data_IF_036644909368
#
_entry.id   IF_036644909368
#
_cell.length_a   1.000
_cell.length_b   1.000
_cell.length_c   1.000
_cell.angle_alpha   90.00
_cell.angle_beta   90.00
_cell.angle_gamma   90.00
#
_symmetry.space_group_name_H-M   'P 1'
#
loop_
_entity.id
_entity.type
_entity.pdbx_description
1 polymer ?
#
# COMPACT_ATOMS: atom_id res chain seq x y z
N UNK A 1 4.52 -7.02 -0.23
CA UNK A 1 2.94 -7.40 -0.82
C UNK A 1 3.64 -8.91 -0.86
N UNK A 2 2.17 -9.91 -1.21
CA UNK A 2 1.48 -10.82 -0.95
C UNK A 2 0.65 -11.09 -2.89
N UNK A 3 0.43 -11.12 -3.68
CA UNK A 3 0.12 -11.42 -5.03
C UNK A 3 -0.69 -12.92 -5.02
N UNK A 4 -2.00 -12.86 -5.89
CA UNK A 4 -2.79 -14.39 -6.21
C UNK A 4 -3.29 -13.97 -7.00
N UNK A 5 -2.39 -14.36 -8.18
CA UNK A 5 -3.01 -14.62 -9.60
C UNK A 5 -3.76 -15.62 -9.93
N UNK A 6 -5.42 -16.13 -10.02
CA UNK A 6 -5.85 -17.33 -10.40
C UNK A 6 -5.39 -18.20 -9.25
N UNK A 7 -5.07 -18.06 -7.68
CA UNK A 7 -5.00 -19.25 -6.75
C UNK A 7 -3.60 -19.65 -6.67
N UNK A 8 -2.52 -18.76 -7.85
CA UNK A 8 -0.75 -18.72 -7.80
C UNK A 8 -0.36 -17.83 -7.08
N UNK A 9 0.28 -18.20 -5.35
CA UNK A 9 0.64 -16.95 -5.09
C UNK A 9 2.53 -16.40 -5.51
N UNK A 10 2.55 -15.31 -5.46
CA UNK A 10 3.63 -14.65 -5.70
C UNK A 10 3.82 -13.46 -4.44
N UNK A 11 5.10 -13.86 -3.70
CA UNK A 11 5.77 -13.25 -2.36
C UNK A 11 7.25 -12.90 -2.36
N UNK A 12 7.50 -11.90 -2.89
CA UNK A 12 8.69 -11.40 -3.32
C UNK A 12 9.74 -11.39 -2.33
N UNK A 13 9.27 -11.20 -0.61
CA UNK A 13 10.04 -11.36 0.49
C UNK A 13 10.33 -12.66 0.34
N UNK A 14 9.08 -13.67 0.32
CA UNK A 14 9.86 -15.14 0.82
C UNK A 14 10.61 -15.89 -0.29
N UNK A 15 10.42 -15.40 -1.66
CA UNK A 15 11.58 -15.88 -2.52
C UNK A 15 13.13 -14.93 -2.37
N UNK A 16 12.86 -13.93 -2.05
CA UNK A 16 14.27 -13.37 -1.54
C UNK A 16 14.74 -14.04 -0.07
N UNK A 17 13.83 -14.33 0.69
CA UNK A 17 14.98 -15.25 1.73
C UNK A 17 15.14 -16.63 1.58
N UNK A 18 14.40 -17.30 0.47
CA UNK A 18 14.81 -18.37 -0.09
C UNK A 18 16.46 -18.80 -0.82
N UNK A 19 16.43 -17.25 -1.11
CA UNK A 19 17.35 -17.39 -1.95
C UNK A 19 19.04 -16.82 -1.29
N UNK A 20 18.95 -16.66 0.37
CA UNK A 20 19.85 -16.24 1.27
C UNK A 20 20.51 -15.31 1.31
N UNK A 21 21.67 -15.41 1.19
CA UNK A 21 22.94 -14.38 1.13
C UNK A 21 23.53 -14.16 0.22
N UNK A 22 23.20 -14.66 -1.04
CA UNK A 22 22.79 -13.98 -2.53
C UNK A 22 22.10 -12.77 -2.79
N UNK A 23 20.99 -12.73 -1.95
CA UNK A 23 20.11 -11.53 -1.96
C UNK A 23 20.96 -10.29 -1.52
N UNK A 24 22.10 -10.03 -1.13
CA UNK A 24 22.51 -9.35 -0.70
C UNK A 24 23.48 -8.44 -1.86
N UNK A 25 24.00 -9.45 -2.48
CA UNK A 25 24.79 -9.35 -3.94
C UNK A 25 23.67 -8.33 -4.67
N UNK A 26 23.88 -6.90 -4.86
CA UNK A 26 23.08 -6.04 -5.83
C UNK A 26 22.26 -6.63 -6.62
N UNK A 27 23.22 -6.99 -7.83
CA UNK A 27 23.32 -7.96 -8.86
C UNK A 27 22.09 -9.08 -9.17
N UNK A 28 22.77 -9.79 -8.12
CA UNK A 28 21.84 -10.99 -7.63
C UNK A 28 20.58 -10.67 -6.84
N UNK A 29 20.24 -9.21 -6.51
CA UNK A 29 18.83 -8.65 -6.04
C UNK A 29 18.31 -8.31 -7.00
N UNK A 30 18.88 -7.45 -8.10
CA UNK A 30 18.08 -6.83 -9.63
C UNK A 30 17.64 -8.11 -10.15
N UNK A 31 18.40 -9.15 -10.35
CA UNK A 31 18.00 -10.59 -11.38
C UNK A 31 16.58 -11.21 -10.50
N UNK A 32 17.03 -11.45 -9.42
CA UNK A 32 15.77 -12.35 -8.38
C UNK A 32 14.65 -11.06 -8.82
N UNK A 33 14.57 -9.76 -8.79
CA UNK A 33 13.03 -8.98 -8.92
C UNK A 33 12.80 -9.04 -9.95
N UNK A 34 13.74 -8.99 -11.32
CA UNK A 34 13.29 -9.05 -12.86
C UNK A 34 12.19 -10.39 -12.89
N UNK A 35 13.03 -11.82 -12.38
CA UNK A 35 12.82 -12.83 -12.36
C UNK A 35 11.51 -12.92 -11.52
N UNK A 36 10.88 -12.09 -10.69
CA UNK A 36 9.64 -12.21 -9.95
C UNK A 36 8.86 -11.41 -10.97
N UNK A 37 9.32 -10.24 -11.38
CA UNK A 37 8.63 -9.41 -12.10
C UNK A 37 8.28 -10.10 -13.46
N UNK A 38 8.70 -10.80 -13.70
CA UNK A 38 8.18 -11.50 -14.82
C UNK A 38 7.68 -12.92 -15.15
N UNK A 39 7.57 -14.14 -13.78
CA UNK A 39 6.72 -14.47 -13.73
C UNK A 39 5.37 -14.07 -13.56
N UNK A 40 5.03 -12.91 -12.47
CA UNK A 40 4.48 -12.44 -12.10
C UNK A 40 3.25 -12.13 -13.09
N UNK A 41 3.92 -10.95 -13.94
CA UNK A 41 3.50 -10.24 -15.22
C UNK A 41 2.87 -11.56 -16.24
N UNK A 42 3.60 -12.69 -15.86
CA UNK A 42 3.30 -13.75 -17.46
C UNK A 42 2.01 -14.00 -16.77
N UNK A 43 2.00 -14.39 -15.30
CA UNK A 43 0.69 -14.82 -14.91
C UNK A 43 -0.77 -14.08 -14.86
N UNK A 44 -0.70 -12.07 -14.64
CA UNK A 44 -0.99 -11.86 -15.17
C UNK A 44 -1.94 -11.53 -16.73
N UNK A 45 -1.12 -12.02 -17.29
CA UNK A 45 -1.08 -12.22 -18.74
C UNK A 45 -2.22 -13.54 -19.34
N UNK A 46 -1.53 -14.52 -18.32
CA UNK A 46 -2.26 -15.84 -18.90
C UNK A 46 -3.73 -15.91 -18.21
N UNK A 47 -3.64 -14.65 -16.99
CA UNK A 47 -5.24 -14.74 -16.46
C UNK A 47 -6.17 -13.68 -17.84
N UNK A 48 -5.99 -12.74 -18.02
CA UNK A 48 -6.81 -11.98 -18.73
C UNK A 48 -6.22 -12.30 -20.12
N UNK A 49 -5.94 -13.03 -20.60
CA UNK A 49 -5.88 -13.81 -22.18
C UNK A 49 -4.85 -12.71 -22.87
N UNK A 50 -4.37 -13.22 -24.06
CA UNK A 50 -3.42 -12.86 -24.73
C UNK A 50 -3.86 -11.55 -25.91
N UNK A 51 -4.87 -11.30 -25.61
CA UNK A 51 -5.76 -10.20 -26.62
C UNK A 51 -6.11 -8.93 -26.17
N UNK A 52 -6.05 -8.48 -24.88
CA UNK A 52 -6.17 -7.31 -24.01
C UNK A 52 -4.57 -6.91 -23.46
N UNK A 53 -3.99 -6.68 -23.90
CA UNK A 53 -2.84 -5.53 -23.36
C UNK A 53 -3.36 -4.57 -22.45
N UNK A 54 -4.56 -3.95 -22.43
CA UNK A 54 -4.87 -2.72 -21.68
C UNK A 54 -5.60 -3.66 -20.76
N UNK A 55 -6.56 -4.54 -20.91
CA UNK A 55 -6.76 -5.18 -19.02
C UNK A 55 -5.34 -5.72 -18.23
N UNK A 56 -4.73 -6.06 -19.02
CA UNK A 56 -3.47 -6.51 -18.38
C UNK A 56 -2.48 -5.29 -17.57
N UNK A 57 -2.92 -4.54 -18.56
CA UNK A 57 -2.23 -2.54 -18.15
C UNK A 57 -2.51 -2.02 -16.26
N UNK A 58 -4.09 -2.34 -16.89
CA UNK A 58 -5.26 -1.95 -16.22
C UNK A 58 -5.18 -2.99 -14.32
N UNK A 59 -5.25 -4.49 -14.46
CA UNK A 59 -5.05 -5.35 -13.46
C UNK A 59 -3.84 -4.94 -12.83
N UNK A 60 -2.58 -4.83 -13.44
CA UNK A 60 -1.14 -4.31 -12.96
C UNK A 60 -1.58 -3.28 -12.06
N UNK A 61 -1.90 -2.41 -12.71
CA UNK A 61 -2.07 -0.68 -12.30
C UNK A 61 -3.33 -1.00 -11.51
N UNK A 62 -3.92 -1.65 -11.00
CA UNK A 62 -5.25 -2.17 -9.71
C UNK A 62 -4.09 -3.17 -8.62
N UNK A 63 -3.31 -4.02 -9.19
CA UNK A 63 -2.96 -4.69 -8.27
C UNK A 63 -1.24 -4.14 -7.30
N UNK A 64 -1.38 -2.22 -7.96
CA UNK A 64 -0.02 -1.89 -7.69
C UNK A 64 -0.57 -1.10 -6.39
N UNK A 65 0.31 -0.32 -5.66
CA UNK A 65 0.35 0.76 -4.26
C UNK A 65 -0.80 1.47 -5.11
N UNK A 66 -0.91 2.44 -6.21
CA UNK A 66 -1.94 3.22 -6.15
C UNK A 66 -3.15 2.94 -6.29
N UNK A 67 -3.52 1.76 -6.37
CA UNK A 67 -4.95 1.32 -6.30
C UNK A 67 -6.01 1.26 -4.68
N UNK A 68 -4.77 0.95 -3.69
CA UNK A 68 -4.89 1.17 -2.32
C UNK A 68 -4.56 2.60 -1.90
N UNK A 69 -3.73 3.35 -2.17
CA UNK A 69 -3.98 4.98 -2.42
C UNK A 69 -5.26 5.70 -2.04
N UNK A 70 -6.00 4.74 -3.86
CA UNK A 70 -7.64 5.06 -4.24
C UNK A 70 -8.64 4.96 -3.22
N UNK A 71 -8.03 3.66 -2.67
CA UNK A 71 -8.93 3.11 -1.73
C UNK A 71 -9.12 3.93 -0.50
N UNK A 72 -7.78 4.32 0.29
CA UNK A 72 -7.46 5.16 1.28
C UNK A 72 -8.33 6.63 1.04
N UNK A 73 -8.18 6.82 0.13
CA UNK A 73 -8.58 8.30 -0.45
C UNK A 73 -10.40 8.22 -0.78
N UNK A 74 -10.92 6.55 -0.88
CA UNK A 74 -12.54 6.71 -0.74
C UNK A 74 -13.32 5.92 0.55
N UNK A 75 -11.72 5.54 1.59
CA UNK A 75 -12.36 5.30 3.01
C UNK A 75 -12.85 6.88 3.50
N UNK A 76 -13.94 6.94 4.15
CA UNK A 76 -14.42 8.29 5.42
C UNK A 76 -13.45 8.10 6.41
N UNK A 77 -12.33 7.23 7.07
CA UNK A 77 -11.67 7.13 8.44
C UNK A 77 -10.67 8.79 8.14
N UNK A 78 -10.36 9.33 9.46
CA UNK A 78 -9.06 10.39 9.72
C UNK A 78 -7.92 9.26 8.91
N UNK A 79 -7.13 10.15 7.94
CA UNK A 79 -5.56 9.88 7.97
C UNK A 79 -5.14 9.80 9.55
N UNK A 80 -4.51 8.41 9.37
CA UNK A 80 -3.70 8.08 10.52
C UNK A 80 -2.28 7.20 9.74
N UNK A 81 -1.36 7.84 10.82
CA UNK A 81 -0.06 7.46 10.97
C UNK A 81 0.32 6.51 12.14
N UNK A 82 0.79 5.03 11.79
CA UNK A 82 0.91 4.07 12.45
C UNK A 82 2.47 4.20 12.63
N UNK A 83 2.78 3.72 13.54
CA UNK A 83 4.52 3.06 13.78
C UNK A 83 4.60 1.59 14.44
N UNK A 84 5.51 1.33 14.25
CA UNK A 84 6.08 -0.66 14.40
C UNK A 84 4.60 -1.30 13.80
N UNK A 85 4.82 -2.27 14.29
CA UNK A 85 3.76 -3.48 14.28
C UNK A 85 3.72 -4.49 12.67
N UNK A 86 3.61 -5.21 11.95
CA UNK A 86 3.15 -5.91 10.90
C UNK A 86 2.17 -5.20 9.87
N UNK A 87 3.13 -4.75 9.40
CA UNK A 87 1.62 -4.50 8.07
C UNK A 87 1.87 -5.86 6.59
N UNK A 88 0.43 -5.92 6.23
CA UNK A 88 0.52 -6.84 4.82
C UNK A 88 -0.41 -6.62 4.11
N UNK A 89 -0.12 -6.68 3.10
CA UNK A 89 -0.79 -6.35 1.90
C UNK A 89 -1.04 -7.37 0.64
N UNK A 90 -2.11 -7.74 0.57
CA UNK A 90 -2.46 -8.89 -0.19
C UNK A 90 -3.50 -8.78 -1.51
N UNK A 91 -2.28 -8.49 -2.60
CA UNK A 91 -3.72 -8.26 -4.13
C UNK A 91 -4.06 -9.71 -4.50
N UNK A 92 -5.29 -9.68 -5.24
CA UNK A 92 -5.49 -10.93 -5.66
C UNK A 92 -6.31 -10.62 -7.02
N UNK A 93 -6.19 -11.39 -8.13
CA UNK A 93 -6.61 -11.32 -9.81
C UNK A 93 -7.18 -12.52 -9.61
N UNK A 94 -8.69 -12.57 -10.12
CA UNK A 94 -9.48 -13.81 -9.75
C UNK A 94 -10.02 -13.47 -11.38
N UNK A 95 -9.94 -14.85 -12.34
CA UNK A 95 -10.90 -14.90 -13.41
C UNK A 95 -12.52 -15.58 -13.18
N UNK A 96 -13.34 -14.56 -13.32
CA UNK A 96 -14.76 -14.78 -13.20
C UNK A 96 -15.62 -15.77 -14.48
N UNK A 97 -15.22 -14.99 -15.68
CA UNK A 97 -15.87 -15.44 -16.88
C UNK A 97 -14.90 -15.35 -18.07
N UNK A 98 -14.81 -15.90 -19.45
CA UNK A 98 -13.91 -15.21 -20.01
C UNK A 98 -14.40 -13.50 -20.47
N UNK A 99 -13.27 -12.89 -20.40
CA UNK A 99 -13.51 -11.29 -20.27
C UNK A 99 -13.96 -10.48 -19.51
N UNK A 100 -13.58 -10.89 -18.41
CA UNK A 100 -14.25 -10.39 -17.11
C UNK A 100 -13.33 -10.71 -15.99
N UNK A 101 -12.84 -10.06 -15.10
CA UNK A 101 -12.09 -10.93 -14.04
C UNK A 101 -12.39 -9.74 -12.89
N UNK A 102 -11.95 -10.16 -11.22
CA UNK A 102 -12.29 -9.36 -10.28
C UNK A 102 -10.82 -9.29 -10.04
N UNK A 103 -10.74 -8.17 -9.84
CA UNK A 103 -9.57 -7.52 -8.71
C UNK A 103 -9.98 -7.21 -7.22
N UNK A 104 -9.01 -7.77 -6.12
CA UNK A 104 -9.26 -7.16 -4.89
C UNK A 104 -7.91 -6.59 -4.69
N UNK A 105 -7.90 -5.63 -3.37
CA UNK A 105 -6.61 -5.11 -2.70
C UNK A 105 -6.87 -5.01 -1.18
N UNK A 106 -6.19 -5.82 -0.25
CA UNK A 106 -6.76 -5.99 1.26
C UNK A 106 -5.30 -5.05 1.75
N UNK A 107 -5.10 -4.23 2.36
CA UNK A 107 -4.45 -4.03 3.13
C UNK A 107 -4.70 -4.03 5.24
N UNK A 108 -3.67 -5.12 5.60
CA UNK A 108 -3.83 -5.22 7.08
C UNK A 108 -2.59 -4.40 7.87
N UNK A 109 -3.10 -3.87 9.08
CA UNK A 109 -2.02 -3.43 9.53
C UNK A 109 -2.37 -4.28 11.17
N UNK A 110 -1.33 -4.60 12.01
CA UNK A 110 -1.38 -4.85 13.26
C UNK A 110 -0.27 -5.10 13.98
N UNK A 111 -0.21 -4.94 15.24
CA UNK A 111 0.51 -4.84 16.21
C UNK A 111 0.99 -3.92 16.82
N UNK A 112 1.09 -2.77 15.81
CA UNK A 112 1.36 -1.23 15.86
C UNK A 112 1.69 -0.57 17.38
N UNK A 113 2.53 -0.16 17.97
CA UNK A 113 3.10 1.07 18.91
C UNK A 113 2.22 2.14 19.39
N UNK A 114 2.46 3.12 17.91
CA UNK A 114 1.62 4.02 18.18
C UNK A 114 0.76 4.70 16.77
N UNK A 115 -0.26 5.27 17.25
CA UNK A 115 -0.92 5.95 16.35
C UNK A 115 -1.00 7.28 16.47
N UNK A 116 -1.03 8.29 15.37
CA UNK A 116 -0.91 9.57 14.94
C UNK A 116 -2.55 9.66 14.20
N UNK A 117 -3.22 10.41 14.98
CA UNK A 117 -4.53 10.88 14.04
C UNK A 117 -4.36 12.29 13.59
N UNK A 118 -4.84 12.57 12.32
CA UNK A 118 -4.33 13.56 11.48
C UNK A 118 -5.19 14.75 11.66
N UNK A 119 -6.49 14.35 12.85
CA UNK A 119 -7.02 15.54 13.38
C UNK A 119 -6.68 15.97 14.42
N UNK A 120 -5.73 17.55 14.36
CA UNK A 120 -5.26 18.40 15.20
C UNK A 120 -3.88 18.36 15.60
N UNK A 121 -4.00 18.69 16.73
CA UNK A 121 -2.18 19.10 16.92
C UNK A 121 -1.14 17.66 16.76
N UNK A 122 -1.80 16.66 16.18
CA UNK A 122 -1.02 15.41 15.63
C UNK A 122 0.09 14.74 16.57
N UNK A 123 -0.07 14.58 17.70
CA UNK A 123 1.04 14.16 18.78
C UNK A 123 0.41 12.36 18.35
N UNK A 124 1.94 11.47 18.55
CA UNK A 124 1.50 10.08 18.39
C UNK A 124 1.31 9.69 19.65
N UNK A 125 0.12 9.16 19.97
CA UNK A 125 -0.55 7.98 20.86
C UNK A 125 -0.09 7.12 21.05
N UNK A 126 0.44 6.25 22.55
CA UNK A 126 0.85 4.83 22.28
C UNK A 126 -0.53 3.91 21.91
N UNK A 127 -0.91 2.67 21.56
CA UNK A 127 -1.93 1.98 21.46
C UNK A 127 -1.54 0.79 21.77
N UNK A 128 -2.27 0.03 22.31
CA UNK A 128 -2.43 -1.39 22.68
C UNK A 128 -1.89 -2.37 21.32
N UNK A 129 -1.41 -3.20 21.23
CA UNK A 129 -1.30 -4.65 20.36
C UNK A 129 -2.57 -5.18 19.84
N UNK A 130 -3.32 -4.90 20.61
CA UNK A 130 -4.77 -5.50 19.91
C UNK A 130 -5.25 -5.05 18.84
N UNK A 131 -4.56 -3.78 18.57
CA UNK A 131 -5.32 -2.31 17.42
C UNK A 131 -5.02 -3.25 15.98
N UNK A 132 -6.01 -2.90 15.22
CA UNK A 132 -5.73 -3.27 13.72
C UNK A 132 -6.18 -2.23 13.13
N UNK A 133 -6.15 -2.02 11.58
CA UNK A 133 -6.73 -1.66 10.57
C UNK A 133 -6.36 -2.22 9.52
N UNK A 134 -7.88 -2.45 8.81
CA UNK A 134 -7.77 -3.49 7.79
C UNK A 134 -9.06 -2.78 7.01
N UNK A 135 -8.59 -2.46 5.63
CA UNK A 135 -8.81 -1.52 4.67
C UNK A 135 -8.20 -2.08 2.98
N UNK A 136 -9.61 -2.40 1.99
CA UNK A 136 -9.83 -2.69 0.98
C UNK A 136 -10.61 -2.72 -0.23
N UNK A 137 -10.56 -3.30 -1.20
CA UNK A 137 -11.57 -2.69 -2.07
C UNK A 137 -11.60 -4.12 -3.62
N UNK A 138 -12.76 -4.54 -3.86
CA UNK A 138 -13.14 -5.42 -4.92
C UNK A 138 -13.25 -4.42 -6.26
N UNK A 139 -12.68 -5.04 -7.02
CA UNK A 139 -13.38 -4.05 -8.54
C UNK A 139 -13.43 -5.53 -9.26
N UNK A 140 -14.58 -4.95 -10.34
CA UNK A 140 -14.56 -6.05 -11.62
C UNK A 140 -13.94 -5.08 -13.34
N UNK A 141 -12.62 -5.93 -14.11
CA UNK A 141 -12.31 -5.57 -14.72
C UNK A 141 -13.43 -6.16 -16.08
N UNK A 142 -13.81 -5.85 -16.99
CA UNK A 142 -14.40 -6.49 -18.24
C UNK A 142 -14.08 -5.85 -19.41
N UNK A 143 -13.77 -6.71 -20.41
CA UNK A 143 -14.06 -6.13 -21.86
C UNK A 143 -15.31 -5.57 -22.11
N UNK A 144 -15.34 -4.14 -22.99
CA UNK A 144 -16.92 -3.67 -23.44
C UNK A 144 -17.52 -4.51 -24.53
N UNK A 145 -18.64 -4.53 -24.52
CA UNK A 145 -19.48 -5.20 -25.16
C UNK A 145 -19.33 -4.53 -26.98
N UNK A 146 -18.15 -3.80 -27.43
CA UNK A 146 -18.18 -3.20 -28.78
C UNK A 146 -18.13 -4.32 -29.98
N UNK A 147 -19.27 -4.91 -29.77
CA UNK A 147 -19.25 -6.03 -30.89
C UNK A 147 -18.51 -6.27 -32.26
N UNK A 148 -18.05 -4.72 -32.43
CA UNK A 148 -18.54 -4.61 -34.10
C UNK A 148 -16.50 -3.81 -34.55
N UNK A 149 -15.43 -3.55 -33.85
CA UNK A 149 -14.28 -3.59 -34.29
C UNK A 149 -13.06 -4.12 -33.67
N UNK A 150 -12.38 -4.60 -34.60
CA UNK A 150 -11.35 -5.35 -34.30
C UNK A 150 -10.28 -5.24 -33.25
N UNK A 151 -10.69 -3.82 -32.43
CA UNK A 151 -9.71 -3.73 -31.57
C UNK A 151 -10.79 -3.70 -30.16
N UNK A 152 -10.47 -4.69 -28.94
CA UNK A 152 -10.99 -4.29 -27.78
C UNK A 152 -10.43 -2.68 -27.26
N UNK A 153 -11.12 -1.47 -27.23
CA UNK A 153 -10.59 -0.42 -26.54
C UNK A 153 -11.46 -0.32 -26.08
N UNK A 154 -12.30 -0.69 -25.25
CA UNK A 154 -13.25 -0.47 -24.67
C UNK A 154 -13.14 -1.46 -23.27
N UNK A 155 -12.53 -1.17 -21.90
CA UNK A 155 -11.90 -1.83 -20.74
C UNK A 155 -13.59 -0.62 -20.21
N UNK A 156 -13.87 -1.84 -19.24
CA UNK A 156 -14.75 -1.38 -18.29
C UNK A 156 -14.26 -1.79 -16.53
N UNK A 157 -13.97 -0.75 -16.04
CA UNK A 157 -13.73 -0.86 -14.16
C UNK A 157 -14.69 -0.44 -13.55
N UNK A 158 -15.36 -1.52 -13.12
CA UNK A 158 -16.16 -0.72 -12.05
C UNK A 158 -16.34 -1.54 -10.24
N UNK A 159 -16.14 -0.49 -9.63
CA UNK A 159 -16.12 -1.04 -8.52
C UNK A 159 -16.58 -1.55 -7.66
N UNK A 160 -17.03 -2.60 -7.02
CA UNK A 160 -17.81 -3.17 -6.38
C UNK A 160 -18.46 -3.26 -4.87
N UNK A 161 -16.80 -2.83 -3.90
CA UNK A 161 -17.15 -2.48 -2.66
C UNK A 161 -15.68 -1.37 -2.42
N UNK A 162 -15.58 -0.87 -1.36
CA UNK A 162 -14.68 -0.12 -0.50
C UNK A 162 -14.90 -0.50 1.17
N UNK A 163 -14.15 -1.36 1.69
CA UNK A 163 -14.08 -1.14 3.17
C UNK A 163 -13.13 -0.67 3.82
N UNK A 164 -13.46 -0.58 5.02
CA UNK A 164 -12.67 -0.33 6.01
C UNK A 164 -13.22 -0.73 7.71
N UNK A 165 -12.19 -1.30 7.92
CA UNK A 165 -12.50 -1.70 9.75
C UNK A 165 -11.51 -1.13 10.26
N UNK A 166 -11.26 -0.43 11.49
CA UNK A 166 -10.61 0.50 12.04
C UNK A 166 -10.51 -0.24 13.71
N UNK A 167 -10.02 -0.63 14.33
CA UNK A 167 -10.12 -0.93 16.10
C UNK A 167 -8.70 -0.90 16.64
N UNK A 168 -8.87 0.84 16.68
CA UNK A 168 -7.59 1.27 17.25
C UNK A 168 -7.93 1.48 19.09
N UNK A 169 -7.12 0.61 20.13
CA UNK A 169 -6.72 0.62 21.25
C UNK A 169 -6.09 1.83 21.98
N UNK A 170 -6.53 2.30 23.00
CA UNK A 170 -5.62 2.84 23.71
C UNK A 170 -4.57 1.60 24.43
N UNK A 171 -3.40 2.44 25.65
CA UNK A 171 -2.93 1.27 25.79
C UNK A 171 -3.56 0.33 27.18
N UNK A 172 -4.38 0.96 27.84
CA UNK A 172 -5.52 0.85 28.88
C UNK A 172 -6.53 -0.06 28.24
N UNK A 173 -6.80 -0.53 26.61
CA UNK A 173 -7.57 -1.63 26.09
C UNK A 173 -9.36 -0.68 25.53
N UNK A 174 -9.23 0.53 25.54
CA UNK A 174 -10.38 1.99 25.45
C UNK A 174 -9.95 1.87 24.13
N UNK A 175 -11.42 1.74 23.43
CA UNK A 175 -11.33 2.16 21.77
C UNK A 175 -11.08 3.70 21.48
N UNK A 176 -10.32 3.97 20.47
CA UNK A 176 -10.16 5.66 20.14
C UNK A 176 -11.87 6.05 19.66
N UNK A 177 -12.44 6.53 19.94
CA UNK A 177 -13.39 7.14 18.84
C UNK A 177 -12.99 8.33 18.00
N UNK A 178 -12.68 7.28 17.03
CA UNK A 178 -12.25 8.17 15.41
C UNK A 178 -13.54 8.72 14.44
N UNK A 179 -14.47 8.97 15.67
CA UNK A 179 -15.57 9.62 15.09
C UNK A 179 -15.01 10.69 14.09
N UNK A 180 -15.62 10.94 12.55
CA UNK A 180 -14.85 11.48 11.70
C UNK A 180 -15.52 13.29 12.19
N UNK A 181 -14.63 13.93 12.69
CA UNK A 181 -15.37 15.53 12.34
C UNK A 181 -15.79 15.24 10.50
N UNK A 182 -17.00 15.97 10.65
CA UNK A 182 -17.28 16.40 9.36
C UNK A 182 -16.62 16.40 8.17
N UNK A 183 -16.13 15.70 7.42
CA UNK A 183 -15.09 15.84 6.32
C UNK A 183 -15.65 17.07 5.16
N UNK A 184 -15.27 18.14 5.40
CA UNK A 184 -15.92 19.00 4.52
C UNK A 184 -15.24 19.14 2.98
N UNK A 185 -15.96 17.34 2.52
CA UNK A 185 -15.56 17.33 1.23
C UNK A 185 -16.74 18.64 0.84
N UNK A 186 -16.15 19.54 0.14
CA UNK A 186 -16.96 20.14 -0.83
C UNK A 186 -17.68 19.36 -1.93
N UNK A 187 -18.99 19.19 -1.46
CA UNK A 187 -18.99 18.07 -2.79
C UNK A 187 -18.10 18.26 -4.35
N UNK A 188 -17.73 17.01 -4.79
CA UNK A 188 -16.99 17.74 -5.80
C UNK A 188 -17.78 18.77 -6.80
N UNK A 189 -17.07 19.86 -6.90
CA UNK A 189 -17.73 20.71 -8.17
C UNK A 189 -18.12 19.74 -9.17
N UNK A 190 -19.62 19.81 -9.36
CA UNK A 190 -20.03 18.51 -10.40
C UNK A 190 -19.10 18.28 -11.53
N UNK A 191 -18.31 16.94 -11.31
CA UNK A 191 -17.70 16.57 -12.35
C UNK A 191 -18.14 16.58 -13.82
N UNK A 192 -17.23 17.08 -14.52
CA UNK A 192 -17.60 17.76 -15.89
C UNK A 192 -18.72 16.93 -16.25
N UNK A 193 -19.90 16.73 -16.56
CA UNK A 193 -20.59 15.66 -17.20
C UNK A 193 -20.63 14.64 -18.52
N UNK A 194 -19.20 14.87 -18.86
CA UNK A 194 -18.86 14.01 -19.76
C UNK A 194 -18.15 12.79 -19.12
N UNK A 195 -18.43 11.58 -19.32
CA UNK A 195 -18.44 10.37 -19.26
C UNK A 195 -17.01 10.63 -19.64
N UNK A 196 -15.83 9.97 -19.27
CA UNK A 196 -14.54 9.69 -20.24
C UNK A 196 -14.95 8.85 -21.12
N UNK A 197 -14.52 9.57 -21.88
CA UNK A 197 -14.76 8.54 -23.32
C UNK A 197 -13.80 7.53 -23.95
N UNK A 198 -12.56 7.23 -23.34
CA UNK A 198 -11.67 6.82 -23.47
C UNK A 198 -10.12 6.44 -22.61
N UNK A 199 -9.74 5.08 -23.07
CA UNK A 199 -8.57 4.87 -21.58
C UNK A 199 -7.96 5.57 -21.21
N UNK A 200 -7.09 6.48 -22.31
CA UNK A 200 -6.42 7.27 -22.06
C UNK A 200 -6.76 8.77 -20.76
N UNK A 201 -7.98 8.97 -20.72
CA UNK A 201 -8.58 10.14 -19.83
C UNK A 201 -8.65 9.32 -18.67
N UNK A 202 -9.30 8.16 -18.18
CA UNK A 202 -8.93 7.24 -17.18
C UNK A 202 -7.60 7.09 -16.39
N UNK A 203 -6.53 6.80 -17.13
CA UNK A 203 -5.17 6.82 -17.26
C UNK A 203 -4.68 8.33 -16.45
N UNK A 204 -5.05 9.33 -17.01
CA UNK A 204 -4.75 10.76 -16.97
C UNK A 204 -5.59 11.33 -15.37
N UNK A 205 -6.58 10.32 -15.37
CA UNK A 205 -7.35 10.60 -14.19
C UNK A 205 -6.59 10.21 -12.56
N UNK A 206 -6.08 8.58 -12.93
CA UNK A 206 -5.36 7.95 -12.14
C UNK A 206 -3.66 8.56 -11.81
N UNK A 207 -3.10 9.24 -13.19
CA UNK A 207 -1.57 9.52 -13.04
C UNK A 207 -2.26 11.05 -12.03
N UNK A 208 -3.12 11.88 -12.35
CA UNK A 208 -3.54 13.03 -11.61
C UNK A 208 -4.06 12.71 -9.75
N UNK A 209 -4.25 11.73 -9.91
CA UNK A 209 -5.02 11.14 -8.78
C UNK A 209 -2.99 10.28 -7.56
N UNK A 210 -2.63 9.57 -8.48
CA UNK A 210 -0.96 8.92 -8.74
C UNK A 210 -0.02 10.13 -7.49
N UNK A 211 -0.56 11.49 -8.91
CA UNK A 211 0.78 13.03 -8.19
C UNK A 211 0.35 13.43 -7.20
N UNK A 212 -1.04 13.46 -6.63
CA UNK A 212 -1.48 14.11 -5.15
C UNK A 212 -0.61 12.92 -4.30
N UNK A 213 -1.00 11.26 -4.57
CA UNK A 213 -0.52 10.36 -3.93
C UNK A 213 1.22 10.34 -3.92
N UNK A 214 1.59 10.87 -4.01
CA UNK A 214 3.58 11.37 -4.01
C UNK A 214 3.65 11.52 -2.76
N UNK A 215 2.64 12.78 -2.06
CA UNK A 215 2.98 13.50 -0.82
C UNK A 215 2.77 12.18 0.08
N UNK A 216 1.63 11.33 0.09
CA UNK A 216 1.17 10.24 0.68
C UNK A 216 2.00 9.06 0.56
N UNK A 217 2.80 8.92 -0.60
CA UNK A 217 3.77 7.69 -0.52
C UNK A 217 4.75 7.57 -0.19
N UNK A 218 5.46 9.13 0.41
CA UNK A 218 6.41 9.57 0.97
C UNK A 218 6.97 9.44 2.31
N UNK A 219 5.22 8.76 3.50
CA UNK A 219 5.43 8.73 4.55
C UNK A 219 5.64 6.78 4.29
N UNK A 220 5.77 6.35 3.93
CA UNK A 220 5.75 4.70 3.81
C UNK A 220 6.87 4.74 3.86
N UNK A 221 7.64 5.22 3.13
CA UNK A 221 9.40 5.40 2.99
C UNK A 221 10.06 5.74 4.41
N UNK A 222 9.35 6.12 5.21
CA UNK A 222 10.29 6.09 6.69
C UNK A 222 10.15 5.00 7.67
N UNK A 223 10.11 4.11 7.62
CA UNK A 223 10.54 3.02 8.84
C UNK A 223 12.13 2.22 8.70
N UNK A 224 12.68 2.31 7.52
CA UNK A 224 14.41 1.74 7.57
C UNK A 224 15.14 2.47 7.94
N UNK A 225 15.21 3.48 7.66
CA UNK A 225 16.36 4.30 8.93
C UNK A 225 16.48 5.49 9.18
N UNK A 226 16.42 5.02 10.90
CA UNK A 226 17.01 6.02 11.55
C UNK A 226 18.54 6.01 12.04
N UNK A 227 19.00 7.51 11.49
CA UNK A 227 20.29 7.57 11.42
C UNK A 227 20.95 8.45 10.37
N UNK A 228 21.91 9.20 10.52
CA UNK A 228 21.81 10.55 10.00
C UNK A 228 22.41 11.11 8.56
N UNK A 229 21.79 11.37 8.03
CA UNK A 229 21.84 13.35 7.39
C UNK A 229 22.20 12.75 6.12
N UNK A 230 21.55 13.31 4.87
CA UNK A 230 22.00 14.25 3.74
C UNK A 230 21.21 15.12 4.15
N UNK A 231 22.18 16.19 3.79
CA UNK A 231 21.91 17.83 3.72
C UNK A 231 21.80 18.36 2.13
N UNK A 232 20.81 18.62 1.22
CA UNK A 232 21.10 19.50 0.49
C UNK A 232 21.00 21.26 0.70
N UNK A 233 22.27 21.86 1.21
CA UNK A 233 22.36 23.34 0.90
C UNK A 233 23.48 23.09 0.11
N UNK A 234 23.51 23.86 -0.93
CA UNK A 234 23.55 25.56 -1.51
C UNK A 234 22.69 26.10 -2.32
N UNK A 235 22.02 27.46 -1.55
CA UNK A 235 22.67 27.72 -0.37
C UNK A 235 21.43 28.34 0.33
N UNK A 236 22.02 29.19 1.49
CA UNK A 236 22.06 30.36 2.22
C UNK A 236 20.51 30.83 2.14
N UNK A 237 20.09 31.34 2.78
CA UNK A 237 20.29 31.83 4.14
C UNK A 237 19.29 31.82 5.15
N UNK A 238 19.31 31.71 6.90
CA UNK A 238 19.00 32.39 7.76
C UNK A 238 17.42 32.12 7.87
N UNK A 239 16.74 31.83 9.10
CA UNK A 239 16.82 32.20 10.54
C UNK A 239 16.19 31.31 11.78
N UNK A 240 17.08 30.75 12.86
CA UNK A 240 16.66 30.55 14.62
C UNK A 240 15.22 30.02 14.52
N UNK A 241 15.32 28.59 15.18
CA UNK A 241 14.29 28.52 15.83
C UNK A 241 14.41 28.25 17.73
N UNK A 242 13.91 28.58 18.20
CA UNK A 242 14.61 28.41 19.63
C UNK A 242 14.99 27.16 20.76
N UNK A 243 16.12 26.70 21.37
CA UNK A 243 16.25 25.46 21.96
C UNK A 243 15.15 25.43 23.55
N UNK A 244 14.70 24.04 23.39
CA UNK A 244 13.95 23.31 24.34
C UNK A 244 14.33 22.07 24.80
N UNK A 245 13.92 21.78 25.84
CA UNK A 245 15.00 20.82 26.52
C UNK A 245 14.19 18.99 26.14
N UNK A 246 15.32 18.79 25.46
CA UNK A 246 15.12 16.94 24.87
C UNK A 246 15.46 16.47 26.62
N UNK A 247 14.31 16.12 27.10
CA UNK A 247 14.55 15.32 27.88
C UNK A 247 15.11 13.64 27.31
N UNK A 248 16.15 13.40 28.08
CA UNK A 248 16.99 11.99 27.69
C UNK A 248 16.71 10.69 28.45
N UNK A 249 16.02 9.75 27.48
CA UNK A 249 15.41 7.93 27.54
C UNK A 249 16.94 7.49 27.26
N UNK A 250 17.35 7.28 28.03
CA UNK A 250 18.49 5.96 27.74
C UNK A 250 17.95 4.86 28.42
N UNK A 251 17.79 3.93 27.81
CA UNK A 251 17.64 2.54 27.76
C UNK A 251 18.53 1.63 27.16
N UNK A 252 19.43 0.83 27.68
CA UNK A 252 20.38 0.50 27.15
C UNK A 252 20.17 -1.37 27.06
N UNK A 253 19.98 -2.03 25.59
CA UNK A 253 19.54 -3.39 25.99
C UNK A 253 20.94 -4.14 25.95
N UNK A 254 21.04 -4.77 27.76
CA UNK A 254 22.20 -5.45 27.57
C UNK A 254 21.22 -7.22 26.63
N UNK A 255 22.47 -7.49 26.17
CA UNK A 255 22.05 -8.67 25.87
C UNK A 255 22.47 -9.73 26.80
N UNK A 256 21.30 -11.13 27.14
CA UNK A 256 21.95 -12.33 28.15
C UNK A 256 22.48 -13.06 26.87
N UNK A 257 23.41 -14.20 26.97
CA UNK A 257 23.89 -14.99 26.27
C UNK A 257 23.18 -16.65 26.50
N UNK A 258 23.10 -16.70 25.76
CA UNK A 258 22.13 -17.85 25.82
C UNK A 258 23.51 -18.89 26.52
N UNK A 259 23.10 -19.97 27.57
CA UNK A 259 24.11 -21.23 28.23
C UNK A 259 23.55 -22.37 26.87
N UNK A 260 24.70 -23.12 26.59
CA UNK A 260 23.84 -24.59 26.03
C UNK A 260 24.72 -25.76 26.73
N UNK A 261 23.97 -26.18 27.59
CA UNK A 261 24.16 -27.27 27.98
C UNK A 261 24.94 -28.29 26.30
N UNK A 262 26.32 -28.91 27.07
CA UNK A 262 26.59 -30.43 26.29
C UNK A 262 26.23 -30.89 27.42
N UNK A 263 25.67 -31.96 26.63
CA UNK A 263 26.05 -33.55 27.53
C UNK A 263 27.21 -34.06 27.02
N UNK A 264 27.79 -34.60 28.01
CA UNK A 264 28.81 -35.56 27.31
C UNK A 264 28.53 -37.26 27.30
N UNK A 265 29.54 -37.72 26.33
CA UNK A 265 29.42 -39.06 26.03
C UNK A 265 31.04 -39.35 25.83
#
# INVERSE_FOLDING_TARGET
ARYVVDGIEFWFERERSVAGDRAQDPDAAALCRADFLERLLKAVLESVGDESSLAANAAMLLLSQTSLALCLTACQSPPISLCGGTRRLTFELSTLEPGKWQVQGNFCAYGFSQVQVQSGEGIAEGCSTASSVHRGFAATLSAGASASSASPTDLVVRVIDVFEDLAIFSPTGILFNLENPPCPLEAPREAPKAEPTGAAEAIGWLEAAGRDLSSWLLFAKGSDKLGPQWDYQTGNTASSWPKGPLAQCTMGCQMNPLEHESDGF
#
